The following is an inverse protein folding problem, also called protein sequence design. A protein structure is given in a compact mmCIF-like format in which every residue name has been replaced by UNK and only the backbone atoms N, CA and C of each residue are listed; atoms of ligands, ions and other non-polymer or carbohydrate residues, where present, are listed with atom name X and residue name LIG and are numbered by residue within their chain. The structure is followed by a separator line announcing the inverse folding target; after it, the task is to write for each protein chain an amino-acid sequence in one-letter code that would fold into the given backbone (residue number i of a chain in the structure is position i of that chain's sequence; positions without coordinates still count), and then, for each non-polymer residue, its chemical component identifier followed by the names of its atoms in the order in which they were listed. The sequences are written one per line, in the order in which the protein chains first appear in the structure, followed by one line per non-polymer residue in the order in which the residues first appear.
data_IF_565857669655
#
_entry.id   IF_565857669655
#
_cell.length_a   1.000
_cell.length_b   1.000
_cell.length_c   1.000
_cell.angle_alpha   90.00
_cell.angle_beta   90.00
_cell.angle_gamma   90.00
#
_symmetry.space_group_name_H-M   'P 1'
#
loop_
_entity.id
_entity.type
_entity.pdbx_description
1 polymer ?
#
# COMPACT_ATOMS: atom_id res chain seq x y z
N UNK A 1 -11.02 57.25 -18.07
CA UNK A 1 -10.52 55.91 -18.24
C UNK A 1 -10.80 55.03 -17.32
N UNK A 2 -12.08 54.46 -17.95
CA UNK A 2 -12.86 53.41 -16.80
C UNK A 2 -11.86 51.95 -16.75
N UNK A 3 -11.52 52.01 -15.15
CA UNK A 3 -10.91 51.30 -14.60
C UNK A 3 -12.14 49.81 -14.39
N UNK A 4 -12.76 48.85 -15.31
CA UNK A 4 -13.34 47.68 -15.27
C UNK A 4 -12.13 46.52 -14.54
N UNK A 5 -12.77 46.18 -13.03
CA UNK A 5 -12.04 45.17 -12.34
C UNK A 5 -11.54 44.25 -12.86
N UNK A 6 -10.63 43.40 -13.56
CA UNK A 6 -9.85 42.31 -13.76
C UNK A 6 -10.89 41.25 -13.02
N UNK A 7 -12.24 40.75 -13.98
CA UNK A 7 -12.91 39.65 -12.88
C UNK A 7 -11.64 38.34 -12.90
N UNK A 8 -11.58 37.76 -11.96
CA UNK A 8 -10.31 37.04 -11.68
C UNK A 8 -10.48 35.73 -11.91
N UNK A 9 -10.76 35.19 -13.11
CA UNK A 9 -11.04 33.68 -13.40
C UNK A 9 -10.70 32.84 -12.07
N UNK A 10 -12.14 31.92 -11.45
CA UNK A 10 -11.37 31.16 -10.46
C UNK A 10 -10.59 30.11 -11.02
N UNK A 11 -9.81 29.46 -10.67
CA UNK A 11 -8.72 28.51 -11.02
C UNK A 11 -9.14 27.28 -11.07
N UNK A 12 -9.10 26.57 -12.27
CA UNK A 12 -9.90 25.35 -12.43
C UNK A 12 -9.73 24.23 -10.81
N UNK A 13 -10.36 23.24 -10.33
CA UNK A 13 -10.35 22.55 -9.47
C UNK A 13 -9.31 22.07 -9.23
N UNK A 14 -8.39 21.41 -10.12
CA UNK A 14 -7.33 20.50 -10.26
C UNK A 14 -6.04 20.83 -10.17
N UNK A 15 -6.31 22.35 -10.66
CA UNK A 15 -4.66 23.34 -10.45
C UNK A 15 -4.55 23.76 -9.08
N UNK A 16 -5.73 23.91 -7.95
CA UNK A 16 -6.00 24.71 -7.19
C UNK A 16 -5.65 23.05 -5.38
N UNK A 17 -6.13 22.00 -5.81
CA UNK A 17 -5.64 20.76 -5.86
C UNK A 17 -4.23 20.48 -5.80
N UNK A 18 -3.67 20.69 -6.85
CA UNK A 18 -2.25 20.69 -6.86
C UNK A 18 -1.42 21.30 -6.03
N UNK A 19 -1.62 23.08 -6.03
CA UNK A 19 -1.53 23.94 -5.49
C UNK A 19 -1.34 24.15 -3.54
N UNK A 20 -2.12 23.28 -3.77
CA UNK A 20 -2.39 23.12 -2.02
C UNK A 20 -1.38 21.64 -1.66
N UNK A 21 -1.29 20.30 -2.05
CA UNK A 21 -0.71 19.77 -2.42
C UNK A 21 0.94 19.93 -2.55
N UNK A 22 1.65 21.14 -3.04
CA UNK A 22 2.64 21.66 -2.98
C UNK A 22 2.67 22.74 -1.80
N UNK A 23 1.90 23.50 -1.32
CA UNK A 23 1.74 24.47 -0.32
C UNK A 23 2.17 23.36 1.07
N UNK A 24 1.43 21.87 1.45
CA UNK A 24 1.25 21.56 2.16
C UNK A 24 2.66 20.63 2.63
N UNK A 25 3.18 20.60 1.55
CA UNK A 25 4.51 19.44 1.49
C UNK A 25 4.26 18.03 0.73
N UNK A 26 3.04 17.93 0.74
CA UNK A 26 2.43 16.67 0.30
C UNK A 26 3.74 15.85 -0.48
N UNK A 27 3.55 15.96 -1.16
CA UNK A 27 5.08 15.87 -2.41
C UNK A 27 6.54 15.09 -2.11
N UNK A 28 6.84 16.21 -1.18
CA UNK A 28 7.96 16.09 -0.35
C UNK A 28 8.07 14.84 0.55
N UNK A 29 6.93 14.75 1.35
CA UNK A 29 6.40 13.56 2.39
C UNK A 29 6.46 12.17 1.24
N UNK A 30 5.98 12.01 0.48
CA UNK A 30 6.17 10.96 -0.27
C UNK A 30 7.24 10.77 -0.76
N UNK A 31 8.26 11.78 -1.31
CA UNK A 31 9.13 11.52 -1.89
C UNK A 31 10.66 11.08 -0.56
N UNK A 32 10.09 11.09 0.35
CA UNK A 32 10.52 11.23 1.23
C UNK A 32 10.57 9.88 2.12
N UNK A 33 9.54 9.58 2.08
CA UNK A 33 8.95 8.23 2.54
C UNK A 33 9.21 7.02 1.69
N UNK A 34 9.47 7.17 0.10
CA UNK A 34 9.46 6.23 -1.01
C UNK A 34 11.02 6.05 -0.37
N UNK A 35 11.78 7.10 -0.49
CA UNK A 35 13.12 6.88 -0.23
C UNK A 35 14.04 6.00 1.12
N UNK A 36 12.96 6.43 2.00
CA UNK A 36 13.06 5.44 3.37
C UNK A 36 12.56 4.41 3.04
N UNK A 37 11.83 4.02 2.12
CA UNK A 37 11.16 2.46 1.71
C UNK A 37 11.80 1.56 0.80
N UNK A 38 13.26 2.37 0.45
CA UNK A 38 14.09 2.00 -0.49
C UNK A 38 14.75 0.93 -0.05
N UNK A 39 15.68 1.37 1.19
CA UNK A 39 16.65 0.67 1.54
C UNK A 39 15.89 -1.04 2.15
N UNK A 40 14.92 -1.88 3.03
CA UNK A 40 14.74 -2.57 2.68
C UNK A 40 14.26 -3.36 1.75
N UNK A 41 14.06 -2.78 0.71
CA UNK A 41 13.36 -3.48 -0.89
C UNK A 41 14.34 -3.85 -1.45
N UNK A 42 15.32 -2.62 -1.54
CA UNK A 42 16.97 -3.52 -1.76
C UNK A 42 17.63 -4.58 -1.20
N UNK A 43 17.18 -4.58 -0.36
CA UNK A 43 18.10 -5.67 0.96
C UNK A 43 17.06 -6.92 0.46
N UNK A 44 15.63 -6.74 0.44
CA UNK A 44 14.40 -7.80 0.02
C UNK A 44 15.36 -8.54 -1.26
N UNK A 45 15.34 -7.29 -2.46
CA UNK A 45 16.04 -7.41 -3.45
C UNK A 45 17.28 -8.83 -3.61
N UNK A 46 18.39 -8.09 -2.80
CA UNK A 46 19.23 -8.43 -2.96
C UNK A 46 19.33 -10.04 -2.19
N UNK A 47 18.46 -9.89 -0.74
CA UNK A 47 18.49 -11.22 -0.72
C UNK A 47 18.21 -12.11 -1.76
N UNK A 48 16.67 -11.87 -2.13
CA UNK A 48 16.34 -12.90 -3.18
C UNK A 48 16.95 -13.24 -4.80
N UNK A 49 17.83 -12.19 -5.25
CA UNK A 49 18.79 -12.63 -6.40
C UNK A 49 20.42 -13.45 -6.02
N UNK A 50 20.59 -13.17 -4.45
CA UNK A 50 21.43 -13.76 -3.39
C UNK A 50 20.76 -15.62 -3.69
N UNK A 51 19.84 -15.43 -3.72
CA UNK A 51 18.76 -16.85 -3.34
C UNK A 51 19.23 -17.55 -4.64
N UNK A 52 18.53 -17.08 -5.50
CA UNK A 52 18.29 -17.09 -7.03
C UNK A 52 20.12 -17.71 -7.72
N UNK A 53 21.22 -17.03 -7.35
CA UNK A 53 21.89 -17.16 -7.96
C UNK A 53 22.87 -18.12 -7.17
N UNK A 54 23.06 -18.35 -6.19
CA UNK A 54 23.39 -19.30 -5.44
C UNK A 54 22.78 -20.21 -4.58
N UNK A 55 21.45 -20.20 -4.33
CA UNK A 55 20.30 -21.54 -4.39
C UNK A 55 19.91 -22.35 -5.28
N UNK A 56 18.77 -21.61 -5.72
CA UNK A 56 18.49 -22.23 -6.74
C UNK A 56 17.29 -20.94 -7.38
N UNK A 57 16.98 -21.17 -8.93
CA UNK A 57 16.23 -20.17 -9.72
C UNK A 57 14.55 -20.05 -8.60
N UNK A 58 14.81 -18.88 -9.13
CA UNK A 58 13.01 -18.26 -8.45
C UNK A 58 11.84 -19.19 -9.16
N UNK A 59 11.99 -19.25 -10.27
CA UNK A 59 10.91 -20.45 -11.15
C UNK A 59 10.92 -21.80 -10.45
N UNK A 60 12.23 -22.45 -9.56
CA UNK A 60 12.23 -23.81 -9.32
C UNK A 60 11.62 -23.60 -8.28
N UNK A 61 11.64 -22.57 -7.26
CA UNK A 61 11.09 -22.02 -6.01
C UNK A 61 10.01 -22.12 -5.99
N UNK A 62 9.33 -21.55 -6.99
CA UNK A 62 7.83 -21.03 -7.08
C UNK A 62 7.49 -22.17 -7.42
N UNK A 63 7.68 -23.07 -8.36
CA UNK A 63 7.39 -24.80 -8.97
C UNK A 63 7.59 -25.56 -7.49
N UNK A 64 8.56 -25.38 -6.63
CA UNK A 64 8.56 -26.49 -5.35
C UNK A 64 7.58 -25.58 -4.99
N UNK A 65 7.23 -25.07 -4.09
CA UNK A 65 6.04 -23.88 -3.38
C UNK A 65 4.91 -24.53 -3.64
N UNK A 66 4.58 -24.62 -5.21
CA UNK A 66 3.46 -25.08 -5.90
C UNK A 66 3.06 -26.84 -5.27
N UNK A 67 4.49 -27.50 -5.86
CA UNK A 67 4.18 -29.11 -5.66
C UNK A 67 3.92 -29.49 -4.33
N UNK A 68 4.67 -28.48 -3.44
CA UNK A 68 4.69 -29.17 -2.35
C UNK A 68 4.02 -28.68 -0.97
N UNK A 69 3.47 -27.40 -1.66
CA UNK A 69 2.30 -27.13 -0.15
C UNK A 69 1.11 -26.69 -0.87
N UNK A 70 0.20 -26.77 0.01
CA UNK A 70 -1.39 -26.90 0.36
C UNK A 70 -1.67 -25.24 -0.08
N UNK A 71 -2.27 -24.55 -1.38
CA UNK A 71 -2.36 -23.09 -1.55
C UNK A 71 -3.31 -22.46 -0.64
N UNK A 72 -3.67 -22.85 0.22
CA UNK A 72 -4.01 -22.53 1.63
C UNK A 72 -3.09 -22.34 2.14
N UNK A 73 -2.13 -23.24 2.69
CA UNK A 73 -1.19 -21.73 3.24
C UNK A 73 -0.59 -21.30 2.92
N UNK A 74 -0.16 -20.82 1.15
CA UNK A 74 0.34 -20.10 0.95
C UNK A 74 -0.17 -18.74 1.12
N UNK A 75 -1.41 -19.34 0.71
CA UNK A 75 -2.55 -17.38 1.09
C UNK A 75 -2.98 -17.35 2.31
N UNK A 76 -1.94 -18.17 3.37
CA UNK A 76 -2.62 -17.73 5.17
C UNK A 76 -0.88 -17.49 5.54
N UNK A 77 0.14 -18.17 4.79
CA UNK A 77 1.05 -17.01 4.92
C UNK A 77 1.24 -15.38 4.39
N UNK A 78 0.65 -15.33 3.37
CA UNK A 78 0.51 -13.76 2.62
C UNK A 78 -0.28 -13.26 3.18
N UNK A 79 -1.69 -13.28 3.81
CA UNK A 79 -2.67 -12.90 4.40
C UNK A 79 -1.90 -12.53 6.13
N UNK A 80 -1.31 -13.37 6.94
CA UNK A 80 -0.72 -13.16 7.99
C UNK A 80 0.03 -11.51 7.50
N UNK A 81 1.12 -12.17 6.78
CA UNK A 81 1.99 -11.10 6.42
C UNK A 81 2.05 -9.33 6.01
N UNK A 82 0.52 -9.40 4.58
CA UNK A 82 -0.28 -8.45 4.94
C UNK A 82 -0.61 -7.40 5.82
N UNK A 83 -1.46 -8.51 6.76
CA UNK A 83 -2.06 -7.80 7.85
C UNK A 83 -1.26 -7.29 9.07
N UNK A 84 -0.03 -7.78 9.13
CA UNK A 84 0.65 -7.08 10.11
C UNK A 84 1.08 -5.88 9.85
N UNK A 85 2.56 -6.35 8.74
CA UNK A 85 3.73 -5.83 8.28
C UNK A 85 3.73 -5.29 6.43
N UNK A 86 2.80 -5.88 5.82
CA UNK A 86 3.26 -6.05 4.45
C UNK A 86 5.05 -6.11 4.03
N UNK A 87 5.52 -7.06 4.62
CA UNK A 87 6.85 -7.04 4.69
C UNK A 87 7.61 -7.89 3.32
N UNK A 88 6.36 -8.70 3.12
CA UNK A 88 6.79 -9.64 1.87
C UNK A 88 6.21 -9.13 0.99
N UNK A 89 6.90 -8.35 -0.17
CA UNK A 89 6.49 -8.07 -1.64
C UNK A 89 5.18 -8.77 -2.14
N UNK A 90 4.06 -8.42 -2.50
CA UNK A 90 3.00 -9.24 -2.90
C UNK A 90 3.79 -9.94 -4.10
N UNK A 91 4.59 -9.35 -4.68
CA UNK A 91 4.81 -9.54 -6.29
C UNK A 91 5.64 -10.93 -6.17
N UNK A 92 5.90 -11.39 -5.16
CA UNK A 92 6.35 -13.05 -4.81
C UNK A 92 5.00 -14.01 -5.55
N UNK A 93 3.95 -13.28 -4.18
CA UNK A 93 2.34 -14.18 -4.50
C UNK A 93 1.69 -14.04 -5.93
N UNK A 94 2.11 -13.22 -6.15
CA UNK A 94 1.63 -12.70 -7.78
C UNK A 94 2.30 -13.90 -8.83
N UNK A 95 3.80 -13.84 -8.81
CA UNK A 95 4.34 -14.89 -9.79
C UNK A 95 4.15 -16.41 -9.19
N UNK A 96 3.71 -16.77 -8.06
CA UNK A 96 3.64 -18.02 -7.35
C UNK A 96 1.81 -18.40 -8.22
N UNK A 97 1.33 -17.42 -7.70
CA UNK A 97 0.15 -17.84 -8.65
C UNK A 97 0.20 -17.91 -10.57
N UNK A 98 0.84 -17.10 -10.77
CA UNK A 98 0.84 -17.96 -12.26
C UNK A 98 1.55 -18.98 -12.73
N UNK A 99 2.54 -19.84 -11.96
CA UNK A 99 2.63 -20.99 -11.66
C UNK A 99 2.03 -22.43 -11.21
N UNK A 100 -0.01 -21.54 -11.17
CA UNK A 100 -1.05 -22.65 -11.21
C UNK A 100 -1.98 -22.97 -12.29
N UNK A 101 -2.81 -23.96 -11.95
CA UNK A 101 -3.52 -24.21 -12.80
C UNK A 101 -4.50 -23.12 -13.12
N UNK A 102 -5.01 -22.54 -12.57
CA UNK A 102 -6.26 -21.33 -12.00
C UNK A 102 -4.94 -20.06 -12.36
N UNK A 103 -4.38 -19.01 -12.93
CA UNK A 103 -3.87 -18.16 -12.21
C UNK A 103 -4.33 -16.88 -11.78
N UNK A 104 -5.47 -16.48 -12.93
CA UNK A 104 -6.42 -15.59 -12.55
C UNK A 104 -7.14 -15.44 -11.34
N UNK A 105 -8.01 -16.76 -10.83
CA UNK A 105 -8.42 -17.31 -9.82
C UNK A 105 -7.56 -17.10 -8.51
N UNK A 106 -6.38 -17.87 -8.68
CA UNK A 106 -5.84 -17.47 -7.43
C UNK A 106 -5.34 -15.99 -7.20
N UNK A 107 -5.16 -15.09 -8.24
CA UNK A 107 -4.71 -13.64 -8.14
C UNK A 107 -5.78 -12.84 -7.61
N UNK A 108 -7.15 -13.17 -8.03
CA UNK A 108 -8.33 -12.67 -7.20
C UNK A 108 -8.19 -12.95 -5.93
N UNK A 109 -8.01 -14.12 -5.68
CA UNK A 109 -7.95 -14.69 -4.05
C UNK A 109 -6.98 -13.36 -2.90
N UNK A 110 -5.84 -13.28 -3.91
CA UNK A 110 -4.50 -12.97 -3.13
C UNK A 110 -5.32 -11.45 -3.59
N UNK A 111 -5.73 -10.78 -4.31
CA UNK A 111 -5.86 -9.17 -4.16
C UNK A 111 -7.07 -9.24 -2.95
N UNK A 112 -8.35 -9.55 -3.13
CA UNK A 112 -9.19 -10.08 -2.00
C UNK A 112 -8.41 -10.22 -0.59
N UNK A 113 -8.04 -10.90 -0.27
CA UNK A 113 -6.81 -11.31 0.68
C UNK A 113 -6.10 -9.54 1.17
N UNK A 114 -5.20 -9.36 0.44
CA UNK A 114 -4.53 -8.74 0.69
C UNK A 114 -5.81 -7.30 0.88
N UNK A 115 -7.04 -6.97 0.68
CA UNK A 115 -7.42 -5.61 0.44
C UNK A 115 -8.35 -6.34 2.11
N UNK A 116 -8.74 -7.09 2.43
CA UNK A 116 -8.95 -7.73 3.76
C UNK A 116 -7.76 -7.52 4.94
N UNK A 117 -6.87 -7.84 4.01
CA UNK A 117 -5.81 -7.66 5.66
C UNK A 117 -5.34 -6.20 5.71
N UNK A 118 -5.34 -5.38 5.02
CA UNK A 118 -5.84 -3.90 4.88
C UNK A 118 -6.44 -3.23 6.23
N UNK A 119 -8.11 -3.72 5.76
CA UNK A 119 -9.22 -3.84 6.52
C UNK A 119 -8.93 -3.95 8.12
N UNK A 120 -8.31 -5.70 7.95
CA UNK A 120 -7.55 -5.69 9.60
C UNK A 120 -6.82 -4.59 10.20
N UNK A 121 -6.07 -4.53 9.66
CA UNK A 121 -5.01 -3.24 9.86
C UNK A 121 -5.52 -1.99 9.79
N UNK A 122 -6.54 -1.56 9.54
CA UNK A 122 -7.25 -0.37 9.42
C UNK A 122 -7.59 -0.38 10.98
N UNK A 123 -8.41 -1.51 11.32
CA UNK A 123 -9.21 -1.79 12.58
C UNK A 123 -7.84 -1.98 13.77
N UNK A 124 -7.13 -2.50 13.29
CA UNK A 124 -5.41 -2.52 14.53
C UNK A 124 -4.89 -1.07 14.76
N UNK A 125 -5.15 -0.46 13.23
CA UNK A 125 -4.61 1.27 13.93
C UNK A 125 -5.66 2.30 14.63
N UNK A 126 -6.89 1.88 14.43
CA UNK A 126 -8.23 2.38 15.35
C UNK A 126 -8.44 1.85 16.74
N UNK A 127 -8.04 0.35 16.68
CA UNK A 127 -8.00 0.05 18.32
C UNK A 127 -6.77 0.49 19.01
N UNK A 128 -5.40 0.59 18.65
CA UNK A 128 -3.93 1.16 19.14
C UNK A 128 -4.57 2.90 19.45
N UNK A 129 -5.66 3.52 18.35
CA UNK A 129 -5.52 4.94 18.79
C UNK A 129 -6.75 5.15 20.08
N UNK A 130 -7.21 3.98 20.26
CA UNK A 130 -8.25 3.90 21.72
C UNK A 130 -7.61 3.62 22.82
N UNK A 131 -6.22 3.09 22.84
CA UNK A 131 -5.49 3.02 23.77
C UNK A 131 -5.02 4.26 24.52
N UNK A 132 -5.48 4.86 25.76
CA UNK A 132 -5.57 6.04 26.50
C UNK A 132 -3.84 6.32 26.23
N UNK A 133 -2.43 5.50 26.68
CA UNK A 133 -1.33 5.29 26.66
C UNK A 133 -0.70 6.39 25.21
N UNK A 134 -1.54 5.13 24.10
CA UNK A 134 -0.82 5.52 23.44
C UNK A 134 -1.85 6.70 22.80
N UNK A 135 -2.59 7.37 22.61
CA UNK A 135 -3.28 8.11 22.34
C UNK A 135 -2.63 9.59 23.46
N UNK A 136 -2.41 9.60 24.53
CA UNK A 136 -1.58 11.10 24.91
C UNK A 136 -0.23 10.63 24.08
N UNK A 137 0.23 9.80 23.92
CA UNK A 137 1.52 9.92 23.24
C UNK A 137 1.54 10.58 21.51
N UNK A 138 0.59 9.91 21.16
CA UNK A 138 0.15 10.29 19.70
C UNK A 138 -0.23 11.72 19.80
N UNK A 139 -0.89 12.17 20.77
CA UNK A 139 -1.66 13.86 20.70
C UNK A 139 -0.28 14.73 20.99
N UNK A 140 0.34 14.10 21.74
CA UNK A 140 1.95 15.23 22.57
C UNK A 140 2.72 15.22 21.60
N UNK A 141 3.67 14.16 21.53
CA UNK A 141 4.59 14.08 20.63
C UNK A 141 5.07 13.70 18.73
N UNK A 142 3.59 12.98 18.45
CA UNK A 142 3.00 13.00 17.03
C UNK A 142 2.11 14.18 16.53
N UNK A 143 1.28 15.16 17.07
CA UNK A 143 0.48 15.70 16.88
C UNK A 143 0.73 16.59 15.54
N UNK A 144 1.75 16.91 15.40
CA UNK A 144 2.14 17.51 13.95
C UNK A 144 1.86 16.42 12.84
N UNK A 145 2.47 15.51 13.20
CA UNK A 145 2.26 14.55 11.66
C UNK A 145 1.18 13.61 11.79
N UNK A 146 0.55 13.39 12.85
CA UNK A 146 -1.11 13.25 12.80
C UNK A 146 -1.91 14.62 12.10
N UNK A 147 -1.38 16.00 12.41
CA UNK A 147 -1.98 16.59 12.06
C UNK A 147 -2.19 16.34 10.30
N UNK A 148 -1.02 16.23 9.56
CA UNK A 148 -0.41 16.47 8.53
C UNK A 148 -1.54 15.24 8.14
N UNK A 149 -1.33 13.87 8.29
CA UNK A 149 -1.67 12.76 7.93
C UNK A 149 -2.94 12.70 7.71
N UNK A 150 -3.54 13.74 8.46
CA UNK A 150 -4.99 13.58 8.14
C UNK A 150 -5.41 14.76 7.19
N UNK A 151 -4.75 15.96 7.14
CA UNK A 151 -4.91 16.66 6.12
C UNK A 151 -4.89 15.79 4.40
N UNK A 152 -3.93 14.53 4.33
CA UNK A 152 -3.39 13.84 3.58
C UNK A 152 -4.14 12.50 3.14
N UNK A 153 -4.62 11.95 4.38
CA UNK A 153 -5.16 10.86 5.01
C UNK A 153 -5.59 10.12 3.37
N UNK A 154 -6.73 10.53 2.63
CA UNK A 154 -7.49 9.75 2.25
C UNK A 154 -6.06 9.74 0.54
N UNK A 155 -5.29 10.22 0.18
CA UNK A 155 -4.23 10.55 -0.61
C UNK A 155 -3.39 8.83 -0.35
N UNK A 156 -2.97 9.01 1.30
CA UNK A 156 -2.05 8.30 1.64
C UNK A 156 -2.35 7.03 1.59
N UNK A 157 -3.74 6.76 1.65
CA UNK A 157 -4.20 5.78 1.47
C UNK A 157 -4.13 4.92 -0.36
N UNK A 158 -4.77 6.02 -0.94
CA UNK A 158 -4.43 6.73 -2.49
C UNK A 158 -2.96 5.28 -2.73
N UNK A 159 -1.73 6.06 -2.13
CA UNK A 159 -0.33 5.68 -2.75
C UNK A 159 -0.36 4.58 -2.13
N UNK A 160 -0.55 4.53 -0.78
CA UNK A 160 -0.16 3.28 0.02
C UNK A 160 -1.33 1.80 -1.24
N UNK A 161 -1.83 1.95 -1.70
CA UNK A 161 -2.70 1.06 -2.14
C UNK A 161 -2.28 0.57 -3.34
N UNK A 162 -1.20 2.13 -4.78
CA UNK A 162 -0.92 1.79 -5.54
C UNK A 162 0.31 1.27 -5.58
N UNK A 163 1.15 2.48 -5.04
CA UNK A 163 2.85 2.40 -4.90
C UNK A 163 3.59 0.97 -3.97
N UNK A 164 4.43 0.72 -4.39
CA UNK A 164 5.47 -0.17 -3.92
C UNK A 164 5.42 -0.04 -2.25
N UNK A 165 4.53 0.52 -1.75
CA UNK A 165 4.63 0.14 -0.23
C UNK A 165 3.77 -0.41 0.52
N UNK A 166 4.20 -0.60 1.75
CA UNK A 166 2.95 -1.88 2.49
C UNK A 166 1.97 -0.90 2.60
N UNK A 167 0.94 -1.75 2.27
CA UNK A 167 -0.07 -1.34 2.13
C UNK A 167 -0.96 -1.32 4.07
N UNK A 168 -0.42 -2.35 4.84
CA UNK A 168 -0.89 -2.66 6.37
C UNK A 168 -0.25 -1.31 6.78
N UNK A 169 0.64 -0.65 6.28
CA UNK A 169 1.50 0.91 7.17
C UNK A 169 0.15 1.88 7.05
N UNK A 170 0.09 1.92 5.59
CA UNK A 170 -0.92 3.23 5.51
C UNK A 170 -2.59 2.90 6.03
N UNK A 171 -2.89 1.77 5.75
CA UNK A 171 -4.13 1.17 6.50
C UNK A 171 -4.09 1.52 8.61
N UNK A 172 -3.23 1.15 8.75
CA UNK A 172 -3.25 1.32 10.16
C UNK A 172 -2.82 2.60 10.38
N UNK A 173 -2.04 3.40 9.23
CA UNK A 173 -2.16 4.90 9.93
C UNK A 173 -3.63 5.47 9.48
N UNK A 174 -4.52 5.39 8.79
CA UNK A 174 -5.58 5.54 8.38
C UNK A 174 -6.70 5.85 9.57
N UNK A 175 -6.16 4.01 10.06
CA UNK A 175 -7.40 3.98 11.35
C UNK A 175 -7.01 4.82 12.69
N UNK A 176 -5.55 5.19 13.36
CA UNK A 176 -4.95 6.05 13.93
C UNK A 176 -5.69 7.16 13.78
N UNK A 177 -5.98 7.87 13.06
CA UNK A 177 -6.03 9.23 12.09
C UNK A 177 -7.51 9.38 12.27
N UNK A 178 -8.26 8.21 12.75
CA UNK A 178 -9.90 8.19 12.53
C UNK A 178 -10.53 8.31 11.21
N UNK A 179 -9.39 7.94 10.06
CA UNK A 179 -10.75 8.16 8.55
C UNK A 179 -11.46 7.72 8.40
N UNK A 180 -12.81 8.27 7.56
CA UNK A 180 -14.26 7.72 7.58
C UNK A 180 -13.73 6.14 6.82
N UNK A 181 -14.02 5.27 7.49
CA UNK A 181 -14.08 3.61 7.12
C UNK A 181 -14.75 3.66 5.61
N UNK A 182 -16.08 4.10 5.19
CA UNK A 182 -16.33 4.26 3.63
C UNK A 182 -15.80 4.36 2.64
N UNK A 183 -14.49 6.38 3.12
CA UNK A 183 -14.00 6.10 2.28
C UNK A 183 -12.91 5.41 1.92
N UNK A 184 -11.95 4.91 3.27
CA UNK A 184 -10.98 3.92 3.39
C UNK A 184 -10.92 2.50 2.78
N UNK A 185 -12.60 2.01 2.11
CA UNK A 185 -12.83 0.82 1.55
C UNK A 185 -12.87 1.64 0.37
N UNK A 186 -13.11 2.53 -0.18
CA UNK A 186 -13.23 3.12 -1.86
C UNK A 186 -12.03 2.82 -2.03
N UNK A 187 -11.12 3.83 -1.16
CA UNK A 187 -9.66 4.23 -1.90
C UNK A 187 -8.60 2.61 -2.08
N UNK A 188 -8.79 2.02 -0.83
CA UNK A 188 -8.69 0.47 -1.19
C UNK A 188 -8.66 -0.63 -2.09
N UNK A 189 -9.95 0.17 -2.73
CA UNK A 189 -10.27 -1.03 -3.93
C UNK A 189 -9.02 -0.46 -5.17
N UNK A 190 -8.08 0.29 -5.23
CA UNK A 190 -7.47 0.15 -5.86
C UNK A 190 -5.76 -0.49 -5.85
N UNK A 191 -6.04 -1.01 -4.75
CA UNK A 191 -5.29 -2.70 -4.44
C UNK A 191 -5.72 -3.69 -5.24
N UNK A 192 -7.09 -3.82 -5.84
CA UNK A 192 -7.54 -4.51 -7.27
C UNK A 192 -6.87 -4.48 -8.47
N UNK A 193 -6.53 -3.19 -8.29
CA UNK A 193 -6.33 -2.17 -9.77
C UNK A 193 -5.24 -2.95 -9.91
N UNK A 194 -3.86 -2.45 -8.75
CA UNK A 194 -2.48 -2.50 -8.19
C UNK A 194 -2.58 -4.69 -9.02
N UNK A 195 -2.64 -5.31 -8.07
CA UNK A 195 -3.02 -6.81 -8.32
C UNK A 195 -3.72 -6.70 -10.10
N UNK A 196 -4.29 -6.44 -10.61
CA UNK A 196 -4.47 -6.55 -11.69
C UNK A 196 -3.63 -6.04 -12.99
N UNK A 197 -2.64 -5.05 -12.89
CA UNK A 197 -1.53 -4.39 -13.12
C UNK A 197 -0.52 -5.33 -13.44
N UNK A 198 -0.28 -5.59 -11.87
CA UNK A 198 1.08 -6.55 -11.81
C UNK A 198 0.85 -8.41 -12.14
N UNK A 199 -0.45 -8.59 -12.34
CA UNK A 199 -0.38 -10.01 -12.76
C UNK A 199 -0.87 -9.48 -14.33
N UNK A 200 -1.27 -8.69 -14.95
CA UNK A 200 -1.04 -8.67 -16.64
C UNK A 200 0.27 -8.17 -16.74
N UNK A 201 1.67 -7.82 -15.84
CA UNK A 201 3.02 -8.06 -16.05
C UNK A 201 3.43 -9.29 -15.96
N UNK A 202 3.16 -9.66 -15.18
CA UNK A 202 3.76 -11.25 -15.05
C UNK A 202 3.10 -11.91 -15.52
N UNK A 203 1.89 -12.15 -15.76
CA UNK A 203 1.50 -13.19 -16.57
C UNK A 203 1.28 -13.21 -17.96
N UNK A 204 0.95 -12.24 -18.24
CA UNK A 204 0.98 -11.44 -19.56
C UNK A 204 2.11 -10.45 -19.62
N UNK A 205 3.37 -10.92 -19.54
CA UNK A 205 4.79 -11.36 -20.72
C UNK A 205 4.21 -11.10 -22.02
N UNK A 206 4.31 -10.08 -22.62
CA UNK A 206 4.63 -9.81 -24.01
C UNK A 206 6.04 -10.83 -24.51
#
# INVERSE_FOLDING_TARGET
MNNTPKKHQKKPRWKLLHQYYSYTGFYNFIGRSLIKATPPVIVFIAILLSIHFFVMDVNSILLYVTENFHPVGVFGVFFASESILGLIPPEIFIAWSGKNELPWFFLSILATLSYLGGVLSYFFGRGIANIPKVFVYLEVKMAKHIKNMRKWGGLLIIAGALLPLPFAISSIAAGIIKFPFGSFLLFGLLRFLRFLIYGLLIFGVL
#
